data_IF_433621217260
#
_entry.id   IF_433621217260
#
_cell.length_a   1.000
_cell.length_b   1.000
_cell.length_c   1.000
_cell.angle_alpha   90.00
_cell.angle_beta   90.00
_cell.angle_gamma   90.00
#
_symmetry.space_group_name_H-M   'P 1'
#
loop_
_entity.id
_entity.type
_entity.pdbx_description
1 polymer ?
#
# COMPACT_ATOMS: atom_id res chain seq x y z
N UNK A 1 12.31 33.97 38.04
CA UNK A 1 10.96 33.34 36.82
C UNK A 1 12.09 33.23 35.79
N UNK A 2 13.29 31.97 35.82
CA UNK A 2 13.89 31.51 35.02
C UNK A 2 13.20 31.20 33.96
N UNK A 3 13.14 31.08 32.37
CA UNK A 3 12.39 30.23 31.69
C UNK A 3 12.84 29.28 30.83
N UNK A 4 12.27 27.85 31.15
CA UNK A 4 12.22 26.95 31.59
C UNK A 4 13.00 26.50 29.81
N UNK A 5 14.10 25.95 29.25
CA UNK A 5 15.13 25.62 28.43
C UNK A 5 14.11 24.34 27.68
N UNK A 6 13.81 24.41 26.74
CA UNK A 6 12.79 23.51 25.61
C UNK A 6 14.07 22.18 25.66
N UNK A 7 13.72 21.16 25.30
CA UNK A 7 14.43 20.15 25.13
C UNK A 7 15.28 20.17 24.01
N UNK A 8 16.80 20.04 24.31
CA UNK A 8 17.95 19.81 23.37
C UNK A 8 17.88 18.26 22.58
N UNK A 9 16.99 17.76 21.59
CA UNK A 9 17.30 16.67 21.26
C UNK A 9 18.73 16.72 20.84
N UNK A 10 19.17 15.26 21.76
CA UNK A 10 20.45 15.06 21.56
C UNK A 10 20.94 14.88 20.90
N UNK A 11 22.42 15.10 19.98
CA UNK A 11 23.18 15.33 19.05
C UNK A 11 23.13 13.50 18.60
N UNK A 12 23.63 12.75 19.14
CA UNK A 12 23.56 11.34 18.64
C UNK A 12 21.97 10.96 17.87
N UNK A 13 20.60 11.19 18.61
CA UNK A 13 19.61 11.23 18.60
C UNK A 13 19.16 11.62 17.10
N UNK A 14 19.73 12.70 16.74
CA UNK A 14 19.39 13.21 15.41
C UNK A 14 20.13 13.13 14.35
N UNK A 15 21.51 12.27 14.70
CA UNK A 15 22.20 11.38 14.13
C UNK A 15 21.62 10.14 13.68
N UNK A 16 20.56 9.31 14.28
CA UNK A 16 20.39 8.07 14.66
C UNK A 16 19.18 8.30 13.44
N UNK A 17 18.47 9.45 13.82
CA UNK A 17 17.05 9.84 12.88
C UNK A 17 17.15 10.16 11.05
N UNK A 18 18.39 10.70 11.25
CA UNK A 18 19.40 10.89 9.77
C UNK A 18 19.31 9.57 8.92
N UNK A 19 20.45 8.91 9.82
CA UNK A 19 20.78 7.24 9.07
C UNK A 19 19.42 6.33 8.75
N UNK A 20 18.10 6.90 9.42
CA UNK A 20 17.10 5.41 9.53
C UNK A 20 16.36 6.23 8.09
N UNK A 21 16.44 7.94 8.19
CA UNK A 21 15.55 8.35 7.04
C UNK A 21 16.00 8.39 5.47
N UNK A 22 17.65 8.34 5.54
CA UNK A 22 18.44 7.58 4.64
C UNK A 22 18.30 6.38 4.10
N UNK A 23 18.24 5.84 4.87
CA UNK A 23 17.78 4.17 4.73
C UNK A 23 17.06 3.44 4.04
N UNK A 24 15.81 4.44 4.49
CA UNK A 24 14.06 4.41 3.48
C UNK A 24 14.32 4.90 2.62
N UNK A 25 15.05 6.14 2.34
CA UNK A 25 15.10 6.56 0.97
C UNK A 25 15.81 5.50 0.10
N UNK A 26 16.82 4.96 0.62
CA UNK A 26 17.37 3.82 -0.58
C UNK A 26 16.73 2.84 -0.86
N UNK A 27 15.91 2.04 0.07
CA UNK A 27 15.01 1.11 -0.15
C UNK A 27 14.14 1.76 -0.87
N UNK A 28 13.59 2.52 -0.72
CA UNK A 28 12.20 3.03 -1.87
C UNK A 28 12.62 3.37 -2.99
N UNK A 29 13.87 3.96 -3.49
CA UNK A 29 14.93 3.73 -4.05
C UNK A 29 14.74 2.78 -5.38
N UNK A 30 15.68 1.71 -4.51
CA UNK A 30 15.68 0.47 -5.05
C UNK A 30 14.67 -0.34 -5.26
N UNK A 31 13.69 -0.31 -4.60
CA UNK A 31 12.25 -0.96 -4.98
C UNK A 31 11.67 -0.10 -6.14
N UNK A 32 11.34 1.27 -6.04
CA UNK A 32 11.55 1.58 -7.87
C UNK A 32 12.06 1.54 -8.93
N UNK A 33 13.01 1.39 -8.58
CA UNK A 33 14.38 0.72 -9.74
C UNK A 33 13.93 -0.60 -10.42
N UNK A 34 13.62 -1.85 -9.28
CA UNK A 34 12.98 -2.92 -9.97
C UNK A 34 11.94 -3.17 -10.68
N UNK A 35 10.95 -2.14 -10.23
CA UNK A 35 9.81 -1.77 -10.86
C UNK A 35 9.78 -1.15 -12.12
N UNK A 36 10.80 -0.33 -12.32
CA UNK A 36 10.99 0.22 -13.48
C UNK A 36 11.65 -0.75 -14.67
N UNK A 37 12.40 -1.68 -13.77
CA UNK A 37 12.83 -2.59 -14.47
C UNK A 37 12.30 -3.73 -15.39
N UNK A 38 11.20 -3.81 -14.67
CA UNK A 38 10.12 -4.70 -14.88
C UNK A 38 8.74 -4.08 -16.23
N UNK A 39 9.23 -2.86 -16.42
CA UNK A 39 8.53 -1.91 -17.36
C UNK A 39 7.31 -1.59 -16.85
N UNK A 40 7.23 -1.38 -15.14
CA UNK A 40 6.16 -0.47 -14.78
C UNK A 40 6.13 0.85 -14.42
N UNK A 41 5.76 1.87 -14.54
CA UNK A 41 5.52 3.05 -14.19
C UNK A 41 4.55 3.08 -12.92
N UNK A 42 5.97 4.04 -11.84
CA UNK A 42 4.78 4.37 -10.71
C UNK A 42 3.63 5.74 -11.23
N UNK A 43 2.77 5.67 -10.68
CA UNK A 43 1.75 6.64 -10.55
C UNK A 43 1.22 7.30 -9.20
N UNK A 44 0.47 8.33 -8.66
CA UNK A 44 0.34 8.90 -7.58
C UNK A 44 -1.17 9.04 -7.93
N UNK A 45 -1.68 8.64 -7.59
CA UNK A 45 -3.61 9.01 -7.53
C UNK A 45 -4.33 9.09 -6.07
N UNK A 46 -5.61 10.18 -5.94
CA UNK A 46 -6.16 10.47 -4.46
C UNK A 46 -6.88 9.45 -5.21
N UNK A 47 -7.29 8.69 -4.08
CA UNK A 47 -8.30 7.60 -3.67
C UNK A 47 -9.45 8.06 -3.26
N UNK A 48 -10.42 7.83 -2.95
CA UNK A 48 -11.48 8.33 -1.53
C UNK A 48 -10.90 7.38 0.04
N UNK A 49 -10.84 8.28 0.98
CA UNK A 49 -10.70 7.11 1.97
C UNK A 49 -11.23 6.21 2.52
N UNK A 50 -11.13 4.98 2.34
CA UNK A 50 -11.13 3.68 2.47
C UNK A 50 -11.75 3.46 3.81
N UNK A 51 -11.34 4.31 4.85
CA UNK A 51 -11.94 4.15 6.16
C UNK A 51 -13.36 4.91 6.30
N UNK A 52 -13.49 5.85 5.88
CA UNK A 52 -14.62 6.71 5.76
C UNK A 52 -16.25 5.50 5.95
N UNK A 53 -17.18 6.00 6.56
CA UNK A 53 -18.25 4.94 6.69
C UNK A 53 -19.36 4.66 5.38
N UNK A 54 -19.19 5.95 4.93
CA UNK A 54 -19.61 5.95 3.06
C UNK A 54 -19.37 5.19 2.74
N UNK A 55 -17.87 5.29 2.29
CA UNK A 55 -17.06 4.39 1.56
C UNK A 55 -17.09 2.98 1.55
N UNK A 56 -17.28 2.58 3.12
CA UNK A 56 -18.13 0.94 3.22
C UNK A 56 -19.25 0.90 3.40
N UNK A 57 -20.37 1.43 3.39
CA UNK A 57 -21.33 1.34 2.76
C UNK A 57 -21.70 1.29 1.48
N UNK A 58 -21.09 1.93 0.57
CA UNK A 58 -21.38 1.77 -0.84
C UNK A 58 -20.57 1.14 -1.48
N UNK A 59 -18.84 0.63 -0.76
CA UNK A 59 -18.40 -1.00 -0.99
C UNK A 59 -19.22 -1.60 -0.94
N UNK A 60 -19.62 -1.95 -0.20
CA UNK A 60 -20.88 -3.55 0.30
C UNK A 60 -22.10 -3.45 -0.66
N UNK A 61 -22.77 -2.15 -0.86
CA UNK A 61 -23.83 -2.13 -1.49
C UNK A 61 -23.61 -2.50 -3.09
N UNK A 62 -22.15 -2.45 -3.52
CA UNK A 62 -21.43 -2.35 -5.28
C UNK A 62 -21.30 -4.16 -5.05
N UNK A 63 -20.25 -4.51 -3.80
CA UNK A 63 -20.02 -6.01 -3.84
C UNK A 63 -21.45 -6.68 -4.09
N UNK A 64 -22.47 -6.51 -3.39
CA UNK A 64 -23.58 -6.98 -3.63
C UNK A 64 -24.53 -7.13 -5.03
N UNK A 65 -24.50 -6.12 -5.14
CA UNK A 65 -25.04 -5.75 -7.21
C UNK A 65 -24.32 -6.90 -7.82
N UNK A 66 -22.72 -6.52 -8.34
CA UNK A 66 -21.52 -7.78 -8.54
C UNK A 66 -22.41 -9.38 -8.41
N UNK A 67 -22.45 -9.66 -7.10
CA UNK A 67 -22.46 -11.17 -7.07
C UNK A 67 -24.03 -11.52 -7.18
N UNK A 68 -24.94 -10.38 -7.04
CA UNK A 68 -26.51 -10.89 -7.62
C UNK A 68 -26.22 -10.47 -9.42
N UNK A 69 -25.13 -10.28 -10.27
CA UNK A 69 -25.30 -10.14 -11.34
C UNK A 69 -25.65 -11.64 -11.87
N UNK A 70 -26.46 -11.65 -13.18
CA UNK A 70 -26.49 -12.97 -14.15
C UNK A 70 -25.24 -13.22 -14.35
N UNK A 71 -24.36 -12.57 -14.80
CA UNK A 71 -23.04 -12.94 -15.30
C UNK A 71 -22.23 -12.97 -14.32
N UNK A 72 -22.20 -13.11 -13.11
CA UNK A 72 -21.19 -12.96 -11.93
C UNK A 72 -20.83 -14.75 -11.90
N UNK A 73 -21.30 -15.98 -12.06
CA UNK A 73 -20.94 -17.65 -12.32
C UNK A 73 -20.70 -17.30 -13.34
N UNK A 74 -20.38 -16.66 -14.80
CA UNK A 74 -19.86 -17.16 -15.98
C UNK A 74 -18.36 -15.94 -15.86
N UNK A 75 -18.32 -14.76 -15.14
CA UNK A 75 -17.08 -14.68 -14.93
C UNK A 75 -16.51 -15.59 -13.98
N UNK A 76 -16.74 -15.58 -12.92
CA UNK A 76 -15.94 -16.40 -11.97
C UNK A 76 -15.26 -17.99 -12.84
N UNK A 77 -16.58 -18.19 -13.21
CA UNK A 77 -15.86 -19.65 -13.80
C UNK A 77 -15.06 -19.48 -15.09
N UNK A 78 -14.41 -18.45 -15.38
CA UNK A 78 -13.95 -17.64 -16.78
C UNK A 78 -12.35 -17.58 -15.75
N UNK A 79 -12.49 -16.87 -14.73
CA UNK A 79 -11.36 -16.52 -13.94
C UNK A 79 -10.57 -18.07 -12.97
N UNK A 80 -11.71 -18.32 -12.32
CA UNK A 80 -11.08 -19.75 -12.12
C UNK A 80 -9.90 -20.88 -12.97
N UNK A 81 -10.79 -20.67 -14.19
CA UNK A 81 -10.54 -21.60 -15.17
C UNK A 81 -8.55 -20.97 -16.20
N UNK A 82 -8.58 -19.81 -16.02
CA UNK A 82 -7.09 -18.83 -16.30
C UNK A 82 -6.48 -18.38 -15.28
N UNK A 83 -7.05 -18.66 -14.22
CA UNK A 83 -6.16 -18.12 -12.78
C UNK A 83 -5.46 -19.43 -11.90
N UNK A 84 -3.89 -19.73 -12.28
CA UNK A 84 -3.34 -20.77 -11.12
C UNK A 84 -2.34 -19.73 -10.20
N UNK A 85 -3.37 -20.30 -8.86
CA UNK A 85 -2.27 -19.52 -8.16
C UNK A 85 -0.80 -19.83 -7.78
N UNK A 86 -0.05 -18.84 -8.19
CA UNK A 86 1.22 -19.12 -8.11
C UNK A 86 1.53 -20.56 -6.30
N UNK A 87 2.12 -21.72 -6.17
CA UNK A 87 2.41 -22.10 -5.72
C UNK A 87 3.24 -21.50 -4.43
N UNK A 88 3.38 -21.42 -3.22
CA UNK A 88 3.80 -20.87 -2.21
C UNK A 88 5.13 -20.68 -2.05
N UNK A 89 6.35 -19.93 -3.15
CA UNK A 89 7.57 -19.54 -3.18
C UNK A 89 7.91 -18.49 -2.22
N UNK A 90 7.23 -17.50 -1.80
CA UNK A 90 7.38 -16.84 -0.76
C UNK A 90 7.52 -16.70 0.83
N UNK A 91 7.76 -18.08 1.38
CA UNK A 91 7.82 -18.58 2.44
C UNK A 91 9.24 -18.53 2.86
N UNK A 92 9.60 -17.41 3.14
CA UNK A 92 11.31 -17.21 3.42
C UNK A 92 11.12 -16.07 5.02
#
# INVERSE_FOLDING_TARGET
MAPEAAPEASRSELSAQEARRAANRRKVREHRQRLRAQGMRPIQIWVPDVHAPEFVAEARRQSLLVAQSPEEAEIQAFIDSVYEWPDDEYGQ
#
